data_IF_239798352659
#
_entry.id   IF_239798352659
#
_cell.length_a   1.000
_cell.length_b   1.000
_cell.length_c   1.000
_cell.angle_alpha   90.00
_cell.angle_beta   90.00
_cell.angle_gamma   90.00
#
_symmetry.space_group_name_H-M   'P 1'
#
loop_
_entity.id
_entity.type
_entity.pdbx_description
1 polymer ?
#
# COMPACT_ATOMS: atom_id res chain seq x y z
N UNK A 1 -7.43 -9.29 -6.88
CA UNK A 1 -6.64 -9.32 -5.48
C UNK A 1 -6.10 -10.37 -5.16
N UNK A 2 -4.71 -10.34 -4.60
CA UNK A 2 -3.68 -11.27 -3.91
C UNK A 2 -4.24 -11.53 -2.52
N UNK A 3 -3.85 -12.69 -2.15
CA UNK A 3 -3.35 -13.27 -0.84
C UNK A 3 -2.62 -13.24 -0.47
N UNK A 4 -1.63 -12.87 0.45
CA UNK A 4 -0.63 -12.69 1.40
C UNK A 4 -1.06 -13.50 2.59
N UNK A 5 -0.45 -14.86 2.68
CA UNK A 5 -0.70 -15.78 3.31
C UNK A 5 0.26 -15.46 4.81
N UNK A 6 -0.24 -15.37 5.79
CA UNK A 6 0.63 -15.32 6.99
C UNK A 6 1.97 -16.29 7.75
N UNK A 7 2.98 -15.54 8.02
CA UNK A 7 4.41 -16.48 7.90
C UNK A 7 4.95 -15.80 6.88
N UNK A 8 4.02 -15.69 5.53
CA UNK A 8 5.21 -15.47 4.53
C UNK A 8 6.31 -14.05 5.37
N UNK A 9 7.61 -14.29 4.93
CA UNK A 9 9.08 -13.76 5.10
C UNK A 9 9.08 -12.97 3.74
N UNK A 10 9.43 -11.25 3.76
CA UNK A 10 9.64 -10.34 3.04
C UNK A 10 9.27 -10.86 1.68
N UNK A 11 8.26 -9.89 1.89
CA UNK A 11 7.14 -10.17 1.14
C UNK A 11 7.36 -8.41 0.19
N UNK A 12 7.36 -8.53 -1.41
CA UNK A 12 7.34 -7.17 -2.23
C UNK A 12 6.20 -7.27 -2.96
N UNK A 13 6.10 -6.22 -2.82
CA UNK A 13 4.32 -6.02 -3.63
C UNK A 13 5.02 -4.75 -4.49
N UNK A 14 5.65 -4.62 -5.75
CA UNK A 14 5.91 -3.69 -6.49
C UNK A 14 4.97 -3.49 -8.17
N UNK A 15 4.84 -2.31 -8.14
CA UNK A 15 4.14 -2.16 -9.17
C UNK A 15 5.04 -0.95 -10.03
N UNK A 16 5.37 -1.22 -11.52
CA UNK A 16 6.18 -0.38 -12.08
C UNK A 16 5.39 0.10 -13.67
N UNK A 17 4.92 1.68 -13.37
CA UNK A 17 3.39 2.09 -14.05
C UNK A 17 4.40 3.63 -15.01
N UNK A 18 3.73 3.71 -16.11
CA UNK A 18 4.17 5.32 -16.33
C UNK A 18 2.91 6.33 -16.17
N UNK A 19 1.87 5.71 -15.55
CA UNK A 19 0.64 6.33 -15.11
C UNK A 19 0.68 6.05 -13.45
N UNK A 20 -0.64 6.99 -13.17
CA UNK A 20 -0.70 6.62 -11.40
C UNK A 20 -1.66 5.71 -11.39
N UNK A 21 -0.72 5.06 -9.97
CA UNK A 21 -1.60 3.90 -10.15
C UNK A 21 -2.09 3.77 -7.87
N UNK A 22 -2.89 3.09 -7.89
CA UNK A 22 -3.19 3.25 -6.31
C UNK A 22 -3.01 1.53 -5.67
N UNK A 23 -2.39 1.22 -5.26
CA UNK A 23 -1.50 -0.09 -4.15
C UNK A 23 -2.36 -0.01 -3.03
N UNK A 24 -3.07 -1.16 -2.79
CA UNK A 24 -3.59 -1.04 -1.36
C UNK A 24 -3.68 -2.31 -0.43
N UNK A 25 -3.21 -2.14 0.27
CA UNK A 25 -3.52 -3.20 1.33
C UNK A 25 -4.36 -3.43 2.51
N UNK A 26 -5.06 -4.78 2.55
CA UNK A 26 -6.17 -5.05 3.19
C UNK A 26 -5.41 -5.97 4.28
N UNK A 27 -6.09 -5.75 5.65
CA UNK A 27 -6.36 -7.09 6.40
C UNK A 27 -7.36 -7.27 6.50
N UNK A 28 -8.29 -8.13 6.15
CA UNK A 28 -10.04 -8.89 5.74
C UNK A 28 -10.24 -7.62 5.10
N UNK A 29 -10.85 -6.63 6.40
CA UNK A 29 -12.18 -5.41 5.61
C UNK A 29 -10.94 -4.25 5.67
N UNK A 30 -10.14 -4.11 6.34
CA UNK A 30 -9.92 -3.10 7.04
C UNK A 30 -8.58 -2.34 5.98
N UNK A 31 -8.09 -1.24 5.59
CA UNK A 31 -7.80 -0.27 4.43
C UNK A 31 -6.38 -0.28 5.61
N UNK A 32 -5.38 -1.18 5.51
CA UNK A 32 -3.86 -0.94 6.06
C UNK A 32 -3.28 -0.04 5.35
N UNK A 33 -2.71 0.15 4.04
CA UNK A 33 -2.00 1.25 3.52
C UNK A 33 -3.10 1.58 2.08
N UNK A 34 -3.65 2.98 2.22
CA UNK A 34 -4.30 3.44 0.31
C UNK A 34 -4.64 4.50 1.21
N UNK A 35 -5.56 4.81 0.39
CA UNK A 35 -6.25 6.71 0.38
C UNK A 35 -7.51 6.57 1.75
N UNK A 36 -7.35 7.17 2.76
CA UNK A 36 -7.92 7.17 4.10
C UNK A 36 -7.87 5.71 4.99
N UNK A 37 -7.33 4.94 4.03
CA UNK A 37 -6.12 3.62 5.75
C UNK A 37 -5.64 4.15 6.31
N UNK A 38 -5.31 3.18 7.35
CA UNK A 38 -4.49 3.49 8.83
C UNK A 38 -3.22 4.33 8.08
N UNK A 39 -2.51 3.93 7.23
CA UNK A 39 -1.65 4.25 6.72
C UNK A 39 -1.74 4.84 5.16
N UNK A 40 -1.93 6.59 5.49
CA UNK A 40 -2.19 7.64 4.02
C UNK A 40 -1.67 8.10 4.36
N UNK A 41 -0.75 8.26 3.60
CA UNK A 41 0.99 9.43 3.76
C UNK A 41 1.41 9.63 1.91
N UNK A 42 1.67 11.20 1.99
CA UNK A 42 1.77 11.19 0.39
C UNK A 42 3.40 10.94 0.55
N UNK A 43 4.21 11.08 1.05
CA UNK A 43 5.70 10.68 1.32
C UNK A 43 5.77 8.89 1.74
N UNK A 44 6.40 8.40 1.24
CA UNK A 44 7.28 7.13 1.60
C UNK A 44 7.46 6.91 2.96
N UNK A 45 7.15 5.83 3.78
CA UNK A 45 7.52 5.94 4.80
C UNK A 45 7.53 4.40 5.46
N UNK A 46 7.54 4.18 6.57
CA UNK A 46 7.79 2.89 7.92
C UNK A 46 6.51 2.88 8.98
N UNK A 47 5.65 1.86 9.15
CA UNK A 47 5.16 1.60 10.19
C UNK A 47 5.00 0.48 10.70
N UNK A 48 4.50 0.23 11.49
CA UNK A 48 4.57 -0.82 12.55
C UNK A 48 3.19 -0.65 13.01
N UNK A 49 2.35 -2.30 12.27
CA UNK A 49 0.87 -2.93 12.04
C UNK A 49 0.74 -4.41 12.77
N UNK A 50 0.65 -4.46 14.07
CA UNK A 50 0.33 -6.05 14.34
C UNK A 50 2.01 -6.48 14.48
N UNK A 51 2.88 -6.17 14.46
CA UNK A 51 4.06 -6.75 14.96
C UNK A 51 4.39 -7.41 13.50
N UNK A 52 4.23 -6.55 12.32
CA UNK A 52 4.07 -6.26 10.98
C UNK A 52 5.51 -5.14 10.63
N UNK A 53 6.67 -5.25 10.39
CA UNK A 53 6.95 -3.69 9.56
C UNK A 53 6.83 -3.89 8.18
N UNK A 54 5.79 -2.46 8.07
CA UNK A 54 5.03 -2.11 6.58
C UNK A 54 6.12 -1.02 6.03
N UNK A 55 6.42 -0.95 4.85
CA UNK A 55 7.19 -0.20 4.10
C UNK A 55 6.81 0.20 2.95
N UNK A 56 6.08 1.60 2.70
CA UNK A 56 5.14 1.85 1.61
C UNK A 56 5.71 3.23 0.77
N UNK A 57 5.62 3.20 -0.64
CA UNK A 57 6.07 4.45 -0.78
C UNK A 57 5.05 5.53 -1.49
N UNK A 58 4.11 5.72 -0.21
CA UNK A 58 3.10 6.76 -0.39
C UNK A 58 1.95 7.11 -1.62
N UNK A 59 1.52 8.69 -1.78
CA UNK A 59 0.93 8.56 -2.65
C UNK A 59 0.84 9.72 -3.80
N UNK A 60 2.28 10.26 -3.48
CA UNK A 60 3.23 11.40 -4.16
C UNK A 60 3.62 10.83 -5.52
N UNK A 61 2.57 10.07 -6.42
CA UNK A 61 2.34 9.85 -7.65
C UNK A 61 3.96 9.16 -8.31
N UNK A 62 3.90 7.87 -8.64
CA UNK A 62 5.03 6.71 -9.04
C UNK A 62 4.81 5.47 -9.82
N UNK A 63 6.09 4.62 -9.62
CA UNK A 63 5.88 3.45 -8.74
C UNK A 63 5.27 3.34 -7.54
N UNK A 64 4.57 2.62 -7.10
CA UNK A 64 3.85 2.03 -5.95
C UNK A 64 4.55 0.43 -5.28
N UNK A 65 5.10 0.80 -3.96
CA UNK A 65 5.47 -0.41 -4.07
C UNK A 65 4.80 -0.67 -2.05
N UNK A 66 4.74 -1.62 -1.49
CA UNK A 66 4.47 -2.44 -0.54
C UNK A 66 5.56 -3.58 0.17
N UNK A 67 6.27 -3.27 0.95
CA UNK A 67 7.01 -4.08 1.43
C UNK A 67 6.73 -4.40 2.90
N UNK A 68 6.73 -6.14 3.22
CA UNK A 68 6.57 -6.39 4.94
C UNK A 68 7.91 -7.99 5.24
N UNK A 69 8.27 -7.37 6.20
CA UNK A 69 8.99 -8.03 6.91
C UNK A 69 9.34 -9.71 7.39
N UNK A 70 8.20 -9.68 8.29
CA UNK A 70 7.28 -11.08 7.99
C UNK A 70 5.77 -10.41 8.20
N UNK A 71 4.85 -11.41 7.59
CA UNK A 71 3.22 -11.35 8.10
C UNK A 71 3.04 -11.91 9.43
N UNK A 72 2.43 -11.37 10.10
CA UNK A 72 1.61 -12.03 10.97
C UNK A 72 0.41 -12.43 11.40
N UNK A 73 -0.77 -12.22 10.02
CA UNK A 73 -1.87 -12.33 9.65
C UNK A 73 -1.88 -12.93 7.89
N UNK A 74 -3.14 -13.00 7.66
CA UNK A 74 -3.61 -13.14 6.20
C UNK A 74 -3.76 -11.59 5.47
N UNK A 75 -3.40 -11.31 4.45
CA UNK A 75 -3.10 -9.77 3.78
C UNK A 75 -3.86 -10.31 2.30
N UNK A 76 -4.35 -8.81 2.03
CA UNK A 76 -4.72 -9.10 0.75
C UNK A 76 -4.26 -8.18 0.17
N UNK A 77 -3.91 -7.77 -1.06
CA UNK A 77 -3.28 -6.56 -1.75
C UNK A 77 -4.00 -6.41 -2.96
N UNK A 78 -4.43 -5.45 -3.22
CA UNK A 78 -5.51 -4.63 -4.76
C UNK A 78 -4.75 -3.54 -5.16
N UNK A 79 -4.64 -3.93 -6.63
CA UNK A 79 -4.01 -2.70 -7.09
C UNK A 79 -5.01 -1.87 -8.17
N UNK A 80 -5.32 -0.73 -7.92
CA UNK A 80 -6.55 -0.20 -9.69
C UNK A 80 -5.20 0.82 -10.53
N UNK A 81 -5.79 1.00 -11.62
CA UNK A 81 -5.49 2.56 -12.11
C UNK A 81 -6.02 3.65 -11.46
N UNK A 82 -5.52 4.69 -11.41
CA UNK A 82 -5.81 5.98 -10.62
C UNK A 82 -5.80 6.71 -11.69
N UNK A 83 -7.47 7.09 -11.65
CA UNK A 83 -7.92 7.85 -12.63
C UNK A 83 -7.57 9.33 -12.40
N UNK A 84 -6.85 9.86 -11.30
CA UNK A 84 -6.78 11.19 -10.57
C UNK A 84 -6.29 11.91 -11.63
N UNK A 85 -7.49 12.50 -12.59
CA UNK A 85 -7.11 14.12 -13.13
C UNK A 85 -6.62 15.06 -11.12
N UNK A 86 -5.32 15.37 -11.04
CA UNK A 86 -4.61 16.29 -9.69
C UNK A 86 -5.83 17.79 -9.87
N UNK A 87 -7.37 17.92 -10.20
CA UNK A 87 -7.72 19.06 -9.58
C UNK A 87 -6.98 19.29 -8.05
N UNK A 88 -5.66 20.48 -8.56
CA UNK A 88 -5.22 20.83 -7.68
C UNK A 88 -6.42 21.81 -7.17
N UNK A 89 -6.54 22.08 -6.08
CA UNK A 89 -7.16 23.03 -4.71
C UNK A 89 -6.02 23.39 -4.09
N UNK A 90 -4.93 23.95 -3.92
CA UNK A 90 -4.69 24.96 -2.82
C UNK A 90 -5.37 25.56 -2.56
N UNK A 91 -5.21 25.73 -1.11
CA UNK A 91 -5.87 26.53 0.32
C UNK A 91 -4.69 27.05 0.78
#
# INVERSE_FOLDING_TARGET
>A
MHTIPSGADNVSITLAFSTDIDLNLFNATDLIVGWKGIISNYEKGTYQYNGMEINYSGFYGGSEYITIDRTTEDLNSFYKLSSRGHNGKSR
#
